data_IF_446328996730
#
_entry.id   IF_446328996730
#
_cell.length_a   1.000
_cell.length_b   1.000
_cell.length_c   1.000
_cell.angle_alpha   90.00
_cell.angle_beta   90.00
_cell.angle_gamma   90.00
#
_symmetry.space_group_name_H-M   'P 1'
#
loop_
_entity.id
_entity.type
_entity.pdbx_description
1 polymer ?
#
# COMPACT_ATOMS: atom_id res chain seq x y z
N UNK A 1 -11.27 6.35 8.74
CA UNK A 1 -10.26 4.67 8.31
C UNK A 1 -9.46 5.40 6.90
N UNK A 2 -10.75 6.49 5.67
CA UNK A 2 -10.08 6.75 4.57
C UNK A 2 -9.11 7.99 4.65
N UNK A 3 -8.74 8.41 5.64
CA UNK A 3 -8.35 9.57 5.76
C UNK A 3 -6.96 10.10 6.47
N UNK A 4 -6.50 8.69 6.84
CA UNK A 4 -4.68 8.49 7.39
C UNK A 4 -4.21 8.28 6.17
N UNK A 5 -4.94 7.48 5.34
CA UNK A 5 -4.24 6.75 3.90
C UNK A 5 -4.16 7.53 2.65
N UNK A 6 -5.34 8.88 2.90
CA UNK A 6 -5.38 9.55 2.31
C UNK A 6 -4.33 10.76 2.57
N UNK A 7 -4.33 11.58 4.00
CA UNK A 7 -3.22 12.40 4.59
C UNK A 7 -1.56 11.68 4.20
N UNK A 8 -1.38 10.50 4.69
CA UNK A 8 -0.13 10.00 4.37
C UNK A 8 0.19 10.12 2.68
N UNK A 9 -0.65 9.76 2.03
CA UNK A 9 -0.25 10.03 0.75
C UNK A 9 -0.39 11.42 0.20
N UNK A 10 -1.17 12.29 0.98
CA UNK A 10 -0.97 13.44 0.38
C UNK A 10 -0.03 14.15 0.66
N UNK A 11 0.44 14.54 1.47
CA UNK A 11 1.56 14.73 2.03
C UNK A 11 2.93 14.15 1.39
N UNK A 12 3.31 13.09 1.82
CA UNK A 12 4.11 13.07 1.06
C UNK A 12 4.66 13.08 -0.40
N UNK A 13 3.78 13.77 -0.98
CA UNK A 13 3.68 13.55 -2.73
C UNK A 13 5.26 14.38 -3.25
N UNK A 14 6.00 14.78 -2.22
CA UNK A 14 7.47 15.43 -2.95
C UNK A 14 8.61 14.49 -2.58
N UNK A 15 8.69 13.36 -1.27
CA UNK A 15 10.16 12.71 -1.54
C UNK A 15 9.99 11.27 -1.19
N UNK A 16 10.32 10.69 -0.46
CA UNK A 16 11.60 9.90 -1.22
C UNK A 16 11.50 8.35 -1.16
N UNK A 17 11.81 7.65 -2.27
CA UNK A 17 11.97 6.63 -2.54
C UNK A 17 10.61 5.66 -2.00
N UNK A 18 10.06 5.01 -2.86
CA UNK A 18 9.18 3.88 -2.93
C UNK A 18 9.30 3.05 -1.84
N UNK A 19 10.49 2.39 -1.40
CA UNK A 19 10.69 1.05 -0.58
C UNK A 19 10.53 1.86 0.57
N UNK A 20 10.69 3.01 1.34
CA UNK A 20 10.50 4.05 2.35
C UNK A 20 8.76 4.15 2.48
N UNK A 21 8.22 4.64 1.84
CA UNK A 21 7.14 4.15 1.76
C UNK A 21 6.21 3.14 2.31
N UNK A 22 6.53 1.84 1.47
CA UNK A 22 6.31 0.61 1.47
C UNK A 22 6.43 0.72 3.04
N UNK A 23 7.81 0.36 3.66
CA UNK A 23 8.44 0.31 5.05
C UNK A 23 7.66 1.23 6.04
N UNK A 24 7.06 1.95 5.95
CA UNK A 24 5.63 2.96 6.64
C UNK A 24 4.64 2.31 6.52
N UNK A 25 4.09 1.95 5.33
CA UNK A 25 2.74 1.20 5.54
C UNK A 25 2.94 0.47 6.05
N UNK A 26 3.76 -0.85 5.87
CA UNK A 26 3.97 -2.39 6.85
C UNK A 26 3.75 -2.08 7.98
N UNK A 27 4.73 -0.71 8.58
CA UNK A 27 4.45 -0.77 10.02
C UNK A 27 2.79 -0.48 10.65
N UNK A 28 2.32 0.41 9.78
CA UNK A 28 0.95 0.25 9.91
C UNK A 28 -0.18 -1.12 9.72
N UNK A 29 0.25 -1.42 8.54
CA UNK A 29 -0.87 -2.91 8.27
C UNK A 29 -0.06 -3.81 9.66
N UNK A 30 0.63 -3.65 10.50
CA UNK A 30 1.40 -4.65 11.08
C UNK A 30 0.62 -3.90 12.69
N UNK A 31 0.03 -3.11 12.70
CA UNK A 31 -0.46 -2.55 13.84
C UNK A 31 -2.43 -2.30 13.40
N UNK A 32 -2.89 -2.53 12.44
CA UNK A 32 -3.94 -3.10 12.04
C UNK A 32 -4.36 -4.52 12.35
N UNK A 33 -3.24 -5.15 11.89
CA UNK A 33 -3.54 -6.67 11.92
C UNK A 33 -3.71 -7.20 13.14
N UNK A 34 -3.06 -6.46 14.15
CA UNK A 34 -3.16 -6.49 15.58
C UNK A 34 -4.64 -5.95 16.37
N UNK A 35 -4.75 -5.05 16.01
CA UNK A 35 -6.26 -4.12 16.15
C UNK A 35 -7.32 -5.61 15.99
N UNK A 36 -7.58 -5.81 14.18
CA UNK A 36 -8.60 -6.48 13.92
C UNK A 36 -8.23 -8.27 14.06
N UNK A 37 -7.09 -8.55 15.37
CA UNK A 37 -6.94 -10.15 15.63
C UNK A 37 -8.17 -10.26 16.08
N UNK A 38 -9.26 -10.09 16.41
CA UNK A 38 -10.24 -10.38 17.22
C UNK A 38 -11.59 -10.28 16.54
N UNK A 39 -12.50 -11.32 16.39
CA UNK A 39 -13.39 -11.61 15.79
C UNK A 39 -13.44 -12.35 14.08
N UNK A 40 -13.97 -11.31 13.00
CA UNK A 40 -13.57 -12.12 11.13
C UNK A 40 -12.32 -11.66 10.76
N UNK A 41 -11.07 -11.51 10.93
CA UNK A 41 -10.00 -11.05 10.56
C UNK A 41 -9.82 -10.88 9.28
N UNK A 42 -10.40 -12.50 9.12
CA UNK A 42 -10.35 -12.50 7.30
C UNK A 42 -10.86 -11.82 6.36
N UNK A 43 -12.34 -11.20 6.46
CA UNK A 43 -13.44 -9.66 5.65
C UNK A 43 -12.29 -8.76 5.85
N UNK A 44 -12.39 -8.35 6.90
CA UNK A 44 -11.44 -6.95 6.92
C UNK A 44 -10.05 -6.92 6.52
N UNK A 45 -9.16 -8.00 6.61
CA UNK A 45 -7.82 -8.30 6.20
C UNK A 45 -7.71 -7.98 4.78
N UNK A 46 -9.25 -8.82 3.51
CA UNK A 46 -9.01 -8.67 2.54
C UNK A 46 -9.75 -7.59 1.87
N UNK A 47 -10.10 -6.36 2.87
CA UNK A 47 -10.55 -5.34 2.83
C UNK A 47 -9.58 -3.66 2.50
N UNK A 48 -8.59 -4.40 3.78
CA UNK A 48 -7.68 -3.45 3.52
C UNK A 48 -6.42 -3.94 2.35
N UNK A 49 -6.46 -5.02 2.35
CA UNK A 49 -5.23 -5.52 1.09
C UNK A 49 -6.09 -4.70 0.15
N UNK A 50 -6.67 -5.47 -0.27
CA UNK A 50 -7.63 -4.44 -1.85
C UNK A 50 -7.57 -2.87 -1.74
N UNK A 51 -7.64 -2.61 -0.67
CA UNK A 51 -7.49 -0.54 -0.85
C UNK A 51 -5.75 -0.41 -0.82
N UNK A 52 -5.71 -0.99 0.24
CA UNK A 52 -3.82 -0.29 -0.27
C UNK A 52 -3.61 -0.48 -1.89
N UNK A 53 -3.32 -1.69 -1.91
CA UNK A 53 -3.21 -2.08 -3.42
C UNK A 53 -3.59 -1.45 -4.27
N UNK A 54 -5.07 -0.77 -4.45
CA UNK A 54 -5.17 0.25 -5.53
C UNK A 54 -4.79 1.33 -5.29
N UNK A 55 -4.89 1.84 -3.91
CA UNK A 55 -4.31 3.20 -3.26
C UNK A 55 -2.84 3.27 -3.84
N UNK A 56 -1.80 2.35 -3.63
CA UNK A 56 -0.48 2.32 -4.31
C UNK A 56 -0.13 2.14 -5.65
N UNK A 57 -1.32 1.07 -6.07
CA UNK A 57 -1.11 1.28 -7.86
C UNK A 57 -1.69 2.49 -8.46
N UNK A 58 -2.40 3.16 -8.05
CA UNK A 58 -3.21 4.98 -8.09
C UNK A 58 -1.88 5.66 -8.08
N UNK A 59 -1.00 5.52 -6.66
CA UNK A 59 -0.22 6.77 -6.01
C UNK A 59 0.92 6.06 -7.85
N UNK A 60 1.49 4.59 -7.80
CA UNK A 60 2.68 4.65 -9.12
C UNK A 60 1.88 5.18 -10.29
N UNK A 61 0.67 4.96 -10.45
CA UNK A 61 0.51 5.50 -12.12
C UNK A 61 0.46 7.28 -12.21
N UNK A 62 0.32 7.88 -10.94
CA UNK A 62 -0.09 9.25 -11.39
C UNK A 62 1.16 10.07 -10.68
N UNK A 63 2.34 9.19 -10.33
CA UNK A 63 3.47 9.99 -10.37
C UNK A 63 3.86 10.80 -11.96
N UNK A 64 3.60 12.07 -11.79
CA UNK A 64 4.02 13.38 -12.47
C UNK A 64 5.12 13.30 -13.18
N UNK A 65 6.39 12.38 -13.10
CA UNK A 65 7.45 12.92 -13.34
C UNK A 65 8.04 11.18 -14.12
N UNK A 66 7.89 10.04 -13.29
CA UNK A 66 8.12 8.90 -13.83
C UNK A 66 6.84 7.59 -13.37
N UNK A 67 5.69 7.41 -14.26
CA UNK A 67 5.01 7.04 -13.67
C UNK A 67 5.73 5.00 -13.87
N UNK A 68 5.62 4.87 -11.77
CA UNK A 68 6.11 3.20 -12.03
C UNK A 68 5.23 2.33 -12.61
N UNK A 69 5.44 1.33 -13.57
CA UNK A 69 5.01 0.66 -14.06
C UNK A 69 6.02 -0.76 -13.81
N UNK A 70 4.71 -2.02 -13.67
CA UNK A 70 5.82 -3.56 -13.75
C UNK A 70 6.41 -3.67 -14.62
N UNK A 71 7.57 -4.67 -14.53
CA UNK A 71 7.56 -5.19 -15.29
C UNK A 71 7.04 -5.93 -16.78
N UNK A 72 7.67 -6.32 -18.08
CA UNK A 72 6.58 -6.79 -18.54
C UNK A 72 6.34 -8.31 -17.96
N UNK A 73 5.13 -8.39 -18.35
CA UNK A 73 4.15 -9.78 -17.40
C UNK A 73 3.98 -9.95 -15.88
N UNK A 74 4.28 -8.59 -15.44
CA UNK A 74 4.08 -8.61 -14.11
C UNK A 74 2.86 -7.88 -13.99
N UNK A 75 2.33 -8.63 -12.78
CA UNK A 75 1.17 -7.85 -12.35
C UNK A 75 1.34 -6.62 -10.82
N UNK A 76 0.44 -5.19 -11.04
CA UNK A 76 0.83 -4.59 -9.98
C UNK A 76 0.67 -5.05 -8.40
N UNK A 77 0.25 -6.38 -8.42
CA UNK A 77 0.24 -7.24 -7.16
C UNK A 77 1.43 -7.89 -7.18
N UNK A 78 2.22 -8.34 -8.01
CA UNK A 78 3.59 -8.98 -7.43
C UNK A 78 4.39 -8.16 -7.76
N UNK A 79 4.24 -7.33 -8.48
CA UNK A 79 5.22 -6.17 -8.02
C UNK A 79 5.42 -4.99 -7.04
N UNK A 80 4.10 -5.02 -6.58
CA UNK A 80 4.14 -4.38 -4.91
C UNK A 80 4.35 -5.69 -3.40
N UNK A 81 3.95 -6.76 -4.01
CA UNK A 81 4.60 -8.16 -3.92
C UNK A 81 6.57 -7.73 -3.14
N UNK A 82 7.01 -7.64 -4.52
CA UNK A 82 8.21 -7.65 -4.33
C UNK A 82 9.12 -6.71 -3.75
N UNK A 83 8.40 -5.20 -3.99
CA UNK A 83 8.69 -3.90 -3.64
C UNK A 83 8.69 -4.26 -2.02
N UNK A 84 8.25 -5.80 -1.67
CA UNK A 84 8.41 -5.66 0.12
C UNK A 84 6.87 -5.40 0.99
N UNK A 85 6.04 -5.34 -0.01
CA UNK A 85 4.17 -4.62 0.77
C UNK A 85 3.84 -6.21 1.44
N UNK A 86 3.63 -6.08 2.38
CA UNK A 86 2.82 -6.85 3.40
C UNK A 86 1.47 -7.04 2.76
N UNK A 87 1.22 -7.96 2.82
CA UNK A 87 -1.04 -8.72 2.79
C UNK A 87 -1.05 -9.27 4.40
N UNK A 88 -2.22 -8.82 4.72
CA UNK A 88 -2.70 -9.12 5.88
C UNK A 88 -3.40 -10.37 6.14
#
# INVERSE_FOLDING_TARGET
MLDFVKFFLLLKKFFFDIALLIGELNIHLKSWANYFRFGYPRKAFREINSYVRLRLTKFLQRRSQRPMRPPKGVTYYAHLKNLGLVYL
#
